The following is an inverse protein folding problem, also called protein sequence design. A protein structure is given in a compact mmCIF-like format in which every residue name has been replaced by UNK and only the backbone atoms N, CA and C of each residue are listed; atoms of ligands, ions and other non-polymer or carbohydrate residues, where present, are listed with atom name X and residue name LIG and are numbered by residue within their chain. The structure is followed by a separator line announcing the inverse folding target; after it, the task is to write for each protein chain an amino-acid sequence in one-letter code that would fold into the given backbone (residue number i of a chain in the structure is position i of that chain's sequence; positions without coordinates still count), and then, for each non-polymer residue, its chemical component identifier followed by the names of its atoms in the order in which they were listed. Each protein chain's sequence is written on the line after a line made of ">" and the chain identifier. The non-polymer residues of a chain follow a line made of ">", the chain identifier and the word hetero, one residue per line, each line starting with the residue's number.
data_IF_678090821577
#
_entry.id   IF_678090821577
#
_cell.length_a   1.000
_cell.length_b   1.000
_cell.length_c   1.000
_cell.angle_alpha   90.00
_cell.angle_beta   90.00
_cell.angle_gamma   90.00
#
_symmetry.space_group_name_H-M   'P 1'
#
loop_
_entity.id
_entity.type
_entity.pdbx_description
1 polymer ?
#
# COMPACT_ATOMS: atom_id res chain seq x y z
N UNK A 1 -16.87 6.02 3.45
CA UNK A 1 -15.88 5.64 3.95
C UNK A 1 -15.02 5.15 3.07
N UNK A 2 -13.63 5.12 2.95
CA UNK A 2 -12.55 4.76 2.28
C UNK A 2 -12.11 3.58 2.34
N UNK A 3 -11.42 2.98 1.50
CA UNK A 3 -11.33 1.67 1.12
C UNK A 3 -9.87 1.11 1.02
N UNK A 4 -9.47 0.60 1.59
CA UNK A 4 -7.63 0.05 1.58
C UNK A 4 -7.42 -1.08 1.42
N UNK A 5 -6.04 -1.61 0.46
CA UNK A 5 -5.66 -2.72 0.11
C UNK A 5 -4.11 -2.93 0.51
N UNK A 6 -3.61 -3.83 1.30
CA UNK A 6 -3.11 -3.82 2.15
C UNK A 6 -2.11 -5.01 1.00
N UNK A 7 -1.22 -4.64 0.69
CA UNK A 7 -0.16 -5.53 0.06
C UNK A 7 0.87 -6.14 0.33
N UNK A 8 1.17 -7.52 1.07
CA UNK A 8 2.31 -7.39 1.46
C UNK A 8 2.26 -9.01 1.68
N UNK A 9 3.60 -9.74 1.58
CA UNK A 9 3.21 -11.52 1.54
C UNK A 9 3.27 -12.23 3.27
N UNK A 10 3.36 -11.15 4.17
CA UNK A 10 3.55 -11.50 5.43
C UNK A 10 1.99 -11.32 6.02
N UNK A 11 1.32 -12.82 6.16
CA UNK A 11 -0.52 -12.90 6.47
C UNK A 11 -0.50 -12.14 7.91
N UNK A 12 0.49 -12.61 8.82
CA UNK A 12 0.12 -12.03 9.69
C UNK A 12 -0.06 -10.52 10.66
N UNK A 13 1.13 -9.99 9.39
CA UNK A 13 1.10 -8.42 9.68
C UNK A 13 -0.40 -7.73 8.71
N UNK A 14 -0.39 -8.36 7.85
CA UNK A 14 -1.99 -8.06 7.19
C UNK A 14 -3.40 -7.87 7.71
N UNK A 15 -3.46 -9.01 8.75
CA UNK A 15 -4.17 -9.97 9.68
C UNK A 15 -4.20 -8.42 10.84
N UNK A 16 -3.29 -8.69 11.39
CA UNK A 16 -3.40 -7.73 12.65
C UNK A 16 -3.82 -6.06 11.65
N UNK A 17 -2.55 -5.50 10.82
CA UNK A 17 -3.26 -4.14 10.35
C UNK A 17 -4.69 -4.14 10.10
N UNK A 18 -4.87 -5.47 8.90
CA UNK A 18 -6.42 -4.88 8.84
C UNK A 18 -7.48 -5.15 10.15
N UNK A 19 -7.43 -5.24 10.82
CA UNK A 19 -7.95 -5.47 12.36
C UNK A 19 -8.09 -4.11 12.90
N UNK A 20 -6.76 -3.33 12.76
CA UNK A 20 -6.56 -1.83 13.24
C UNK A 20 -6.81 -1.30 12.53
N UNK A 21 -6.92 -1.06 11.25
CA UNK A 21 -7.78 -0.17 10.39
C UNK A 21 -9.25 -0.36 10.21
N UNK A 22 -9.76 -1.63 10.34
CA UNK A 22 -11.27 -1.87 10.22
C UNK A 22 -11.90 -1.12 11.53
N UNK A 23 -10.78 -1.09 12.66
CA UNK A 23 -11.36 -0.27 13.89
C UNK A 23 -11.81 0.77 13.80
N UNK A 24 -11.04 1.62 13.44
CA UNK A 24 -11.16 2.50 12.93
C UNK A 24 -11.70 3.83 12.15
N UNK A 25 -12.63 2.82 11.13
CA UNK A 25 -13.63 3.11 10.46
C UNK A 25 -13.06 2.75 8.73
N UNK A 26 -12.08 2.13 8.52
CA UNK A 26 -11.61 2.25 7.07
C UNK A 26 -12.27 0.61 6.69
N UNK A 27 -12.77 0.79 5.19
CA UNK A 27 -12.78 -0.28 4.54
C UNK A 27 -11.65 -1.24 4.22
N UNK A 28 -11.52 -2.45 4.49
CA UNK A 28 -10.12 -3.02 4.56
C UNK A 28 -9.91 -4.56 3.97
N UNK A 29 -9.09 -4.80 2.95
CA UNK A 29 -9.10 -6.26 2.48
C UNK A 29 -7.25 -6.44 1.82
N UNK A 30 -6.95 -7.61 2.21
CA UNK A 30 -5.31 -8.24 1.64
C UNK A 30 -5.09 -8.58 0.56
N UNK A 31 -4.03 -8.75 -0.19
CA UNK A 31 -3.62 -9.82 -0.96
C UNK A 31 -1.93 -9.95 -0.71
N UNK A 32 -1.47 -11.26 -0.53
CA UNK A 32 -0.14 -11.43 -0.18
C UNK A 32 0.83 -11.89 -1.37
N UNK A 33 0.62 -11.54 -2.87
CA UNK A 33 1.24 -11.62 -3.70
C UNK A 33 1.34 -10.00 -4.65
N UNK A 34 2.07 -9.78 -5.36
CA UNK A 34 1.85 -8.69 -6.41
C UNK A 34 0.77 -8.70 -7.59
N UNK A 35 0.53 -9.73 -8.23
CA UNK A 35 -0.34 -10.57 -9.05
C UNK A 35 -1.80 -10.55 -8.86
N UNK A 36 -2.23 -10.39 -7.72
CA UNK A 36 -3.39 -10.41 -6.81
C UNK A 36 -3.65 -8.76 -6.61
N UNK A 37 -2.82 -8.40 -6.73
CA UNK A 37 -3.25 -6.96 -6.74
C UNK A 37 -4.74 -6.30 -7.99
N UNK A 38 -4.45 -6.68 -9.08
CA UNK A 38 -4.48 -6.52 -10.40
C UNK A 38 -6.29 -6.97 -10.15
N UNK A 39 -6.62 -8.35 -9.88
CA UNK A 39 -7.77 -8.81 -10.09
C UNK A 39 -8.74 -8.42 -9.20
N UNK A 40 -7.94 -7.97 -7.51
CA UNK A 40 -8.88 -6.79 -6.76
C UNK A 40 -8.92 -6.10 -7.23
N UNK A 41 -8.37 -5.38 -7.67
CA UNK A 41 -8.32 -3.70 -8.34
C UNK A 41 -9.61 -3.60 -9.80
N UNK A 42 -9.87 -5.09 -9.87
CA UNK A 42 -10.74 -4.71 -11.07
C UNK A 42 -12.09 -5.56 -10.58
N UNK A 43 -12.33 -5.56 -9.33
CA UNK A 43 -13.72 -6.51 -8.58
C UNK A 43 -13.96 -5.40 -7.70
N UNK A 44 -13.22 -4.83 -6.88
CA UNK A 44 -13.01 -3.84 -5.78
C UNK A 44 -13.07 -2.24 -5.77
N UNK A 45 -13.71 -1.35 -5.90
CA UNK A 45 -12.59 -0.45 -5.60
C UNK A 45 -11.83 0.17 -4.13
N UNK A 46 -10.78 0.92 -4.96
CA UNK A 46 -9.79 0.91 -3.75
C UNK A 46 -9.38 2.73 -4.01
N UNK A 47 -8.87 3.01 -2.70
CA UNK A 47 -8.71 4.39 -2.47
C UNK A 47 -7.18 4.72 -2.33
N UNK A 48 -6.50 3.64 -1.45
CA UNK A 48 -5.03 3.53 -0.98
C UNK A 48 -5.25 2.29 -1.08
N UNK A 49 -3.46 1.91 -1.37
CA UNK A 49 -2.95 1.03 -0.99
C UNK A 49 -1.50 1.07 -0.13
N UNK A 50 -1.83 0.23 0.98
CA UNK A 50 -0.32 0.21 1.17
C UNK A 50 0.49 -1.34 1.32
N UNK A 51 1.43 -1.11 0.40
CA UNK A 51 2.00 -1.74 -0.31
C UNK A 51 3.61 -2.15 -0.03
N UNK A 52 4.23 -3.28 0.26
CA UNK A 52 5.51 -3.69 0.86
C UNK A 52 6.22 -3.79 -0.66
N UNK A 53 7.55 -3.32 -0.51
CA UNK A 53 8.53 -3.36 -2.09
C UNK A 53 9.10 -5.39 -2.13
N UNK A 54 9.03 -5.72 -0.65
CA UNK A 54 9.79 -6.72 -0.94
C UNK A 54 8.96 -7.90 -0.94
N UNK A 55 8.61 -8.86 -1.99
CA UNK A 55 7.73 -10.21 -1.98
C UNK A 55 7.81 -10.77 -3.08
N UNK A 56 8.17 -12.41 -2.93
CA UNK A 56 8.66 -13.37 -4.03
C UNK A 56 8.04 -12.83 -4.92
N UNK A 57 8.48 -13.52 -6.21
CA UNK A 57 7.43 -13.29 -7.59
C UNK A 57 7.60 -11.62 -8.14
N UNK A 58 6.63 -11.38 -8.34
CA UNK A 58 6.31 -9.58 -8.46
C UNK A 58 6.15 -8.64 -7.34
N UNK A 59 7.89 -8.23 -7.04
CA UNK A 59 7.60 -7.53 -5.89
C UNK A 59 6.78 -5.68 -5.98
N UNK A 60 7.11 -4.55 -5.08
CA UNK A 60 6.75 -3.78 -5.06
C UNK A 60 7.04 -2.87 -5.94
N UNK A 61 7.60 -2.79 -6.60
CA UNK A 61 8.41 -1.79 -8.13
C UNK A 61 7.92 -2.50 -8.89
N UNK A 62 7.55 -3.53 -9.31
CA UNK A 62 6.80 -4.19 -10.63
C UNK A 62 5.85 -3.61 -10.61
N UNK A 63 4.57 -3.54 -9.18
CA UNK A 63 3.37 -3.57 -8.50
C UNK A 63 3.39 -2.06 -9.14
N UNK A 64 3.87 -0.93 -8.47
CA UNK A 64 4.50 0.40 -8.72
C UNK A 64 4.21 0.78 -10.89
N UNK A 65 5.07 -0.39 -11.06
CA UNK A 65 5.50 -0.21 -12.59
C UNK A 65 4.26 -0.23 -13.42
N UNK A 66 3.53 -1.30 -12.92
CA UNK A 66 2.53 -2.03 -13.68
C UNK A 66 1.15 -0.97 -13.51
N UNK A 67 0.94 -0.62 -12.09
CA UNK A 67 -0.07 0.17 -11.95
C UNK A 67 0.01 1.70 -12.81
N UNK A 68 1.55 2.40 -13.26
CA UNK A 68 1.78 3.22 -13.66
C UNK A 68 1.13 2.81 -15.22
N UNK A 69 1.71 1.82 -15.66
CA UNK A 69 1.69 1.66 -17.42
C UNK A 69 0.22 1.48 -17.30
N UNK A 70 -0.88 0.51 -16.64
CA UNK A 70 -1.89 0.17 -16.56
C UNK A 70 -2.70 2.27 -16.59
N UNK A 71 -2.32 3.19 -16.14
CA UNK A 71 -2.69 4.00 -15.78
C UNK A 71 -3.76 3.92 -14.69
N UNK A 72 -3.78 2.99 -13.88
CA UNK A 72 -4.79 2.67 -12.64
C UNK A 72 -4.38 4.02 -11.87
N UNK A 73 -5.58 4.74 -11.35
CA UNK A 73 -4.87 6.06 -10.05
C UNK A 73 -5.51 5.97 -8.98
N UNK A 74 -4.51 5.45 -8.37
CA UNK A 74 -4.84 4.95 -6.95
C UNK A 74 -3.76 5.33 -5.95
N UNK A 75 -4.18 6.43 -4.65
CA UNK A 75 -2.73 6.40 -3.85
C UNK A 75 -2.16 5.48 -3.45
N UNK A 76 -0.88 5.22 -3.15
CA UNK A 76 0.03 4.52 -2.45
C UNK A 76 1.04 5.07 -1.56
N UNK A 77 1.03 4.43 -0.34
CA UNK A 77 1.83 4.38 0.74
C UNK A 77 2.81 3.11 0.66
N UNK A 78 3.89 3.54 0.61
CA UNK A 78 5.30 2.37 0.96
C UNK A 78 5.06 2.09 2.21
N UNK A 79 4.84 0.62 2.91
CA UNK A 79 5.16 0.07 3.98
C UNK A 79 6.11 -0.95 3.84
N UNK A 80 7.40 -1.36 4.00
CA UNK A 80 8.04 -1.73 4.13
C UNK A 80 9.40 -1.89 5.00
N UNK A 81 10.22 -3.16 5.24
CA UNK A 81 11.23 -3.30 5.93
C UNK A 81 12.73 -2.64 5.43
N UNK A 82 12.73 -2.37 3.87
CA UNK A 82 13.43 -2.08 2.80
C UNK A 82 13.54 -0.36 2.81
N UNK A 83 13.81 0.23 3.88
CA UNK A 83 13.68 1.39 4.21
C UNK A 83 15.01 2.51 4.21
N UNK A 84 15.37 2.16 2.64
CA UNK A 84 17.06 2.29 2.85
C UNK A 84 16.54 4.03 1.30
N UNK A 85 17.61 5.19 1.67
CA UNK A 85 17.07 6.16 0.97
C UNK A 85 16.81 6.11 -0.77
N UNK A 86 17.47 5.24 -0.96
CA UNK A 86 17.27 4.43 -3.00
C UNK A 86 15.89 4.23 -3.29
N UNK A 87 15.56 3.29 -2.15
CA UNK A 87 13.80 2.56 -2.47
C UNK A 87 13.11 3.84 -1.76
N UNK A 88 13.29 4.51 -1.45
CA UNK A 88 12.12 5.86 -0.77
C UNK A 88 12.68 6.76 -2.30
N UNK A 89 13.58 7.20 -2.83
CA UNK A 89 13.31 7.80 -3.80
C UNK A 89 12.33 7.61 -5.04
N UNK A 90 13.05 6.09 -5.54
CA UNK A 90 12.54 5.32 -6.34
C UNK A 90 11.08 5.17 -6.85
N UNK A 91 10.69 4.76 -5.34
CA UNK A 91 9.18 4.10 -5.09
C UNK A 91 8.38 5.93 -5.24
N UNK A 92 9.37 6.98 -5.01
CA UNK A 92 8.36 8.17 -5.06
C UNK A 92 8.42 8.39 -6.93
N UNK A 93 9.74 8.38 -7.25
CA UNK A 93 9.42 8.36 -8.83
C UNK A 93 8.60 7.99 -9.15
N UNK A 94 8.28 6.74 -8.98
CA UNK A 94 6.99 5.39 -9.72
C UNK A 94 5.64 6.40 -9.33
N UNK A 95 5.48 6.71 -8.52
CA UNK A 95 3.88 7.30 -8.11
C UNK A 95 3.77 6.78 -6.61
N UNK A 96 4.70 6.35 -5.68
CA UNK A 96 4.27 6.28 -4.38
C UNK A 96 3.86 7.62 -3.59
N UNK A 97 3.37 8.04 -2.99
CA UNK A 97 2.57 9.13 -2.46
C UNK A 97 3.30 9.59 -1.18
N UNK A 98 3.82 8.20 -0.33
CA UNK A 98 4.38 8.61 0.73
C UNK A 98 5.22 6.90 0.81
N UNK A 99 6.10 6.94 1.87
CA UNK A 99 6.93 6.29 2.70
C UNK A 99 6.98 5.45 4.08
N UNK A 100 6.57 4.92 4.59
CA UNK A 100 7.19 4.56 6.15
C UNK A 100 7.52 3.18 6.24
N UNK A 101 8.44 3.07 7.48
CA UNK A 101 9.40 2.06 7.42
C UNK A 101 8.54 0.97 8.26
N UNK A 102 8.46 -0.24 8.66
CA UNK A 102 9.02 -1.17 9.38
C UNK A 102 9.83 -1.59 10.12
N UNK A 103 9.70 -1.87 11.80
CA UNK A 103 8.18 -2.11 12.23
C UNK A 103 7.58 -0.20 12.24
N UNK A 104 6.12 -0.92 12.32
CA UNK A 104 5.73 0.47 12.14
C UNK A 104 4.57 1.12 13.49
N UNK A 105 4.90 2.05 13.25
CA UNK A 105 4.04 2.99 14.58
C UNK A 105 2.31 3.53 14.12
N UNK A 106 1.60 2.58 14.54
CA UNK A 106 -0.03 2.68 13.94
C UNK A 106 -0.35 4.23 14.19
N UNK A 107 -0.12 5.24 15.27
CA UNK A 107 -0.73 6.34 15.50
C UNK A 107 0.24 6.85 13.66
N UNK A 108 1.22 7.18 13.41
CA UNK A 108 1.90 7.58 12.56
C UNK A 108 1.15 6.83 11.71
N UNK A 109 0.84 5.80 10.97
CA UNK A 109 0.16 5.24 9.84
C UNK A 109 -0.81 6.03 9.76
N UNK A 110 -1.78 5.67 10.79
CA UNK A 110 -3.04 6.72 10.80
C UNK A 110 -2.92 7.91 10.17
N UNK A 111 -1.84 8.49 10.71
CA UNK A 111 -2.00 10.72 10.10
C UNK A 111 -1.38 10.46 8.57
N UNK A 112 -0.52 9.22 8.46
CA UNK A 112 -0.22 9.47 7.03
C UNK A 112 -1.41 9.14 6.16
N UNK A 113 -1.99 7.95 6.34
CA UNK A 113 -3.35 7.84 5.25
C UNK A 113 -3.92 8.36 5.52
N UNK A 114 -4.66 9.03 6.78
CA UNK A 114 -5.27 10.19 6.52
C UNK A 114 -4.73 11.65 5.68
N UNK A 115 -3.16 12.31 5.80
CA UNK A 115 -3.07 13.08 4.76
C UNK A 115 -2.67 13.25 3.35
N UNK A 116 -2.62 11.46 3.37
CA UNK A 116 -2.69 11.40 1.64
C UNK A 116 -4.17 11.35 0.88
N UNK A 117 -4.82 10.34 1.89
CA UNK A 117 -6.77 10.24 1.66
C UNK A 117 -7.31 11.61 1.52
N UNK A 118 -6.48 12.64 2.00
CA UNK A 118 -6.87 14.06 1.88
C UNK A 118 -6.42 14.73 0.57
N UNK A 119 -5.05 14.44 0.11
CA UNK A 119 -4.46 15.50 -1.22
C UNK A 119 -5.24 15.41 -2.20
N UNK A 120 -5.46 15.96 -3.24
CA UNK A 120 -5.91 16.25 -4.11
C UNK A 120 -4.62 15.21 -5.17
N UNK A 121 -5.22 14.86 -6.17
CA UNK A 121 -4.10 13.93 -7.36
C UNK A 121 -4.09 15.15 -8.46
#
# INVERSE_FOLDING_TARGET
>A
MESILIVDDDVNLCTVLKEELVEVGYNVEFVNNGIAVFDCLSRTPVDLILLDLKMPGMDGFEVLKELHDRKIKVKIIVLTAYADVKSAIDSAKMGASDFISKPYDFDELLITISKVLQRDS
#
